data_IF_923979724907
#
_entry.id   IF_923979724907
#
_cell.length_a   1.000
_cell.length_b   1.000
_cell.length_c   1.000
_cell.angle_alpha   90.00
_cell.angle_beta   90.00
_cell.angle_gamma   90.00
#
_symmetry.space_group_name_H-M   'P 1'
#
loop_
_entity.id
_entity.type
_entity.pdbx_description
1 polymer ?
#
# COMPACT_ATOMS: atom_id res chain seq x y z
N UNK A 1 23.42 21.41 -7.15
CA UNK A 1 23.45 20.62 -6.19
C UNK A 1 22.04 19.69 -5.51
N UNK A 2 22.17 18.46 -5.72
CA UNK A 2 21.05 18.16 -5.55
C UNK A 2 20.71 17.94 -3.61
N UNK A 3 20.03 18.52 -3.29
CA UNK A 3 19.51 17.80 -1.68
C UNK A 3 19.64 16.86 -1.72
N UNK A 4 20.31 16.25 -0.96
CA UNK A 4 19.81 14.32 -1.02
C UNK A 4 18.35 14.75 -0.38
N UNK A 5 17.73 13.46 -0.96
CA UNK A 5 16.21 13.24 -0.50
C UNK A 5 16.35 11.82 0.66
N UNK A 6 17.01 13.13 2.09
CA UNK A 6 16.84 12.04 2.90
C UNK A 6 15.49 11.64 3.74
N UNK A 7 14.55 10.79 2.62
CA UNK A 7 13.69 10.01 3.29
C UNK A 7 14.27 8.89 4.15
N UNK A 8 13.91 8.70 5.33
CA UNK A 8 14.98 7.09 5.91
C UNK A 8 13.96 6.30 5.26
N UNK A 9 14.63 5.39 4.55
CA UNK A 9 13.77 4.12 4.26
C UNK A 9 12.42 3.57 4.99
N UNK A 10 12.86 3.48 6.56
CA UNK A 10 12.29 2.91 7.54
C UNK A 10 10.88 3.51 7.60
N UNK A 11 10.89 4.87 7.83
CA UNK A 11 9.55 5.65 7.47
C UNK A 11 8.53 5.52 6.13
N UNK A 12 9.20 5.03 4.66
CA UNK A 12 8.63 4.32 3.74
C UNK A 12 8.23 2.77 4.05
N UNK A 13 8.98 1.99 4.71
CA UNK A 13 8.24 1.13 4.83
C UNK A 13 6.80 1.13 6.09
N UNK A 14 7.08 2.24 7.02
CA UNK A 14 6.19 2.49 8.00
C UNK A 14 5.24 2.71 7.32
N UNK A 15 4.52 3.38 6.62
CA UNK A 15 3.67 4.18 5.60
C UNK A 15 3.56 2.92 4.53
N UNK A 16 4.41 2.03 3.76
CA UNK A 16 3.34 0.87 3.08
C UNK A 16 3.06 -0.34 4.46
N UNK A 17 3.22 -0.37 5.58
CA UNK A 17 2.87 -1.33 6.45
C UNK A 17 1.10 -0.67 7.02
N UNK A 18 0.99 0.69 6.93
CA UNK A 18 -0.18 1.57 6.92
C UNK A 18 -1.12 1.33 5.94
N UNK A 19 -0.53 1.19 4.45
CA UNK A 19 -1.53 1.03 3.75
C UNK A 19 -1.91 -0.05 3.45
N UNK A 20 -1.61 -1.33 3.50
CA UNK A 20 -1.57 -2.64 3.58
C UNK A 20 -2.61 -3.08 4.47
N UNK A 21 -2.78 -2.04 5.63
CA UNK A 21 -3.90 -1.89 7.21
C UNK A 21 -5.58 -1.56 6.38
N UNK A 22 -4.69 -0.12 5.74
CA UNK A 22 -5.91 -0.08 4.87
C UNK A 22 -7.27 -0.69 4.07
N UNK A 23 -6.06 -1.57 3.10
CA UNK A 23 -6.48 -2.05 2.21
C UNK A 23 -7.57 -2.97 2.74
N UNK A 24 -6.69 -3.61 3.69
CA UNK A 24 -7.41 -4.85 4.44
C UNK A 24 -8.78 -4.01 4.81
N UNK A 25 -8.67 -2.81 5.41
CA UNK A 25 -9.61 -2.70 6.07
C UNK A 25 -10.87 -1.97 4.96
N UNK A 26 -10.33 -1.86 4.24
CA UNK A 26 -11.44 -1.53 2.99
C UNK A 26 -12.07 -2.76 2.30
N UNK A 27 -10.94 -4.17 2.33
CA UNK A 27 -11.99 -5.34 1.58
C UNK A 27 -12.48 -5.58 2.39
N UNK A 28 -11.97 -5.81 4.09
CA UNK A 28 -13.35 -6.51 4.79
C UNK A 28 -14.78 -5.26 4.73
N UNK A 29 -14.59 -4.02 4.71
CA UNK A 29 -15.74 -3.17 4.42
C UNK A 29 -16.75 -3.51 3.43
N UNK A 30 -16.37 -4.01 2.04
CA UNK A 30 -16.55 -4.39 1.11
C UNK A 30 -17.64 -5.32 1.51
N UNK A 31 -16.64 -6.51 1.92
CA UNK A 31 -17.48 -8.18 2.54
C UNK A 31 -18.65 -7.50 3.17
N UNK A 32 -18.19 -6.88 4.43
CA UNK A 32 -19.82 -6.00 5.02
C UNK A 32 -20.77 -5.95 4.41
N UNK A 33 -20.06 -4.72 3.15
CA UNK A 33 -21.63 -4.10 2.71
C UNK A 33 -22.22 -5.35 1.99
N UNK A 34 -21.56 -6.29 1.39
CA UNK A 34 -22.40 -7.62 0.56
C UNK A 34 -22.92 -8.23 1.64
N UNK A 35 -22.69 -8.47 2.47
CA UNK A 35 -23.83 -8.91 3.46
C UNK A 35 -25.03 -8.11 4.24
N UNK A 36 -24.93 -6.97 3.98
CA UNK A 36 -26.23 -6.27 4.43
C UNK A 36 -27.15 -6.40 3.23
N UNK A 37 -26.75 -6.72 2.21
CA UNK A 37 -27.91 -7.32 1.03
C UNK A 37 -28.99 -8.18 1.64
N UNK A 38 -29.17 -9.00 2.58
CA UNK A 38 -30.28 -9.59 3.16
C UNK A 38 -30.97 -10.24 2.15
N UNK A 39 -31.79 -10.72 2.52
CA UNK A 39 -33.25 -11.32 1.43
C UNK A 39 -34.19 -10.26 1.26
N UNK A 40 -34.62 -10.46 -0.13
CA UNK A 40 -35.71 -9.34 -0.76
C UNK A 40 -37.30 -9.67 0.04
N UNK A 41 -36.75 -10.54 0.88
CA UNK A 41 -38.64 -11.03 1.27
C UNK A 41 -38.77 -10.48 2.84
N UNK A 42 -37.34 -9.86 3.21
CA UNK A 42 -37.33 -8.60 4.63
C UNK A 42 -38.33 -7.73 3.97
N UNK A 43 -38.06 -7.11 2.65
CA UNK A 43 -38.68 -5.78 2.67
C UNK A 43 -40.54 -6.21 2.49
N UNK A 44 -40.73 -7.06 2.36
CA UNK A 44 -42.10 -7.59 2.23
C UNK A 44 -43.05 -8.02 0.49
N UNK A 45 -43.87 -8.31 0.44
CA UNK A 45 -44.20 -8.70 -0.84
C UNK A 45 -44.88 -7.51 -1.86
N UNK A 46 -45.27 -6.57 -1.56
CA UNK A 46 -46.09 -5.29 -2.41
C UNK A 46 -44.72 -4.85 -3.19
N UNK A 47 -45.46 -4.36 -4.50
CA UNK A 47 -44.42 -3.65 -5.76
C UNK A 47 -43.90 -2.69 -5.38
N UNK A 48 -43.91 -1.80 -4.61
CA UNK A 48 -43.45 -0.78 -3.73
C UNK A 48 -42.13 -1.62 -2.72
N UNK A 49 -42.29 -2.07 -2.36
CA UNK A 49 -40.97 -3.22 -1.45
C UNK A 49 -40.49 -3.69 -2.01
N UNK A 50 -40.70 -4.27 -3.05
CA UNK A 50 -39.56 -4.85 -4.15
C UNK A 50 -38.46 -3.83 -4.63
N UNK A 51 -39.59 -2.96 -4.96
CA UNK A 51 -38.61 -1.33 -6.02
C UNK A 51 -37.64 -1.04 -4.79
N UNK A 52 -38.12 -0.98 -3.39
CA UNK A 52 -36.73 -0.97 -2.80
C UNK A 52 -35.71 -1.77 -2.09
N UNK A 53 -36.35 -3.11 -2.41
CA UNK A 53 -35.05 -3.81 -2.24
C UNK A 53 -34.08 -4.01 -3.38
N UNK A 54 -35.21 -3.58 -4.76
CA UNK A 54 -34.19 -3.54 -6.07
C UNK A 54 -33.25 -2.06 -5.63
N UNK A 55 -33.71 -1.25 -5.54
CA UNK A 55 -32.91 0.41 -5.03
C UNK A 55 -31.59 -0.28 -3.93
N UNK A 56 -31.98 -0.76 -2.36
CA UNK A 56 -30.87 -1.27 -1.32
C UNK A 56 -30.11 -1.82 -2.32
N UNK A 57 -30.17 -2.63 -2.90
CA UNK A 57 -29.11 -3.93 -3.71
C UNK A 57 -28.22 -3.04 -4.14
N UNK A 58 -28.45 -2.26 -5.07
CA UNK A 58 -28.11 -1.33 -6.26
C UNK A 58 -26.85 -0.58 -5.81
N UNK A 59 -27.29 0.22 -4.19
CA UNK A 59 -26.57 0.94 -3.46
C UNK A 59 -25.45 -0.03 -2.49
N UNK A 60 -25.90 -0.98 -2.23
CA UNK A 60 -25.07 -2.00 -1.78
C UNK A 60 -23.65 -2.82 -1.96
N UNK A 61 -24.48 -3.15 -3.11
CA UNK A 61 -23.05 -3.67 -4.27
C UNK A 61 -22.56 -2.24 -5.00
N UNK A 62 -22.85 -1.29 -4.98
CA UNK A 62 -21.88 0.01 -5.57
C UNK A 62 -21.15 0.48 -4.55
N UNK A 63 -21.41 0.38 -3.10
CA UNK A 63 -20.39 0.53 -2.41
C UNK A 63 -19.64 -0.65 -1.52
N UNK A 64 -19.68 -1.66 -1.96
CA UNK A 64 -19.26 -2.36 -1.78
C UNK A 64 -17.62 -2.78 -3.20
N UNK A 65 -18.19 -2.64 -4.47
CA UNK A 65 -17.36 -2.11 -5.60
C UNK A 65 -16.43 -1.09 -4.72
N UNK A 66 -16.66 -0.32 -4.61
CA UNK A 66 -15.84 1.22 -4.52
C UNK A 66 -15.35 0.87 -3.05
N UNK A 67 -15.74 -0.13 -2.09
CA UNK A 67 -14.37 -0.68 -1.24
C UNK A 67 -13.93 -1.50 -1.26
N UNK A 68 -13.47 -2.40 -2.50
CA UNK A 68 -12.79 -3.26 -2.99
C UNK A 68 -11.91 -2.62 -4.22
N UNK A 69 -12.44 -1.63 -4.64
CA UNK A 69 -11.46 -0.67 -5.57
C UNK A 69 -10.58 0.26 -4.32
N UNK A 70 -11.11 0.76 -3.56
CA UNK A 70 -10.04 1.38 -2.86
C UNK A 70 -9.01 0.02 -2.22
N UNK A 71 -9.14 -0.68 -1.49
CA UNK A 71 -8.62 -1.69 -0.90
C UNK A 71 -7.50 -1.99 -2.56
N UNK A 72 -7.36 -2.84 -3.21
CA UNK A 72 -6.49 -2.61 -4.64
C UNK A 72 -5.88 -1.77 -4.80
N UNK A 73 -6.42 -0.51 -4.85
CA UNK A 73 -5.31 0.79 -4.88
C UNK A 73 -4.75 1.03 -3.96
N UNK A 74 -5.12 1.03 -2.70
CA UNK A 74 -4.32 0.74 -1.58
C UNK A 74 -3.46 -0.38 -1.33
N UNK A 75 -3.53 -1.33 -2.07
CA UNK A 75 -2.70 -2.32 -1.96
C UNK A 75 -1.26 -2.24 -2.97
N UNK A 76 -1.84 -1.56 -3.79
CA UNK A 76 -1.16 -1.08 -4.77
C UNK A 76 -0.25 -0.09 -4.86
N UNK A 77 -0.69 0.86 -3.97
CA UNK A 77 0.79 1.79 -3.63
C UNK A 77 1.28 1.30 -2.40
N UNK A 78 1.06 0.69 -1.66
CA UNK A 78 1.72 -0.02 -0.25
C UNK A 78 2.71 -0.88 -1.14
N UNK A 79 2.66 -1.41 -2.30
CA UNK A 79 4.06 -2.39 -2.89
C UNK A 79 4.61 -1.53 -3.24
N UNK A 80 4.26 -0.16 -4.19
CA UNK A 80 5.40 0.61 -4.95
C UNK A 80 6.10 1.31 -3.71
N UNK A 81 5.52 1.70 -2.39
CA UNK A 81 6.14 2.72 -1.47
C UNK A 81 7.46 1.96 -0.81
N UNK A 82 6.66 0.66 -0.80
CA UNK A 82 7.91 -0.55 -0.04
C UNK A 82 9.20 -0.92 -1.58
N UNK A 83 8.75 -0.86 -2.70
CA UNK A 83 10.20 -0.57 -3.74
C UNK A 83 10.88 0.20 -3.78
N UNK A 84 10.19 1.46 -3.43
CA UNK A 84 10.80 2.83 -3.07
C UNK A 84 11.89 2.62 -2.14
N UNK A 85 10.95 2.01 -1.15
CA UNK A 85 12.40 2.17 0.02
C UNK A 85 13.48 0.95 0.20
N UNK A 86 12.85 -0.55 -0.59
CA UNK A 86 14.05 -0.84 -1.21
C UNK A 86 15.26 -0.72 -2.07
N UNK A 87 14.73 -0.14 -2.85
CA UNK A 87 15.70 1.00 -3.60
C UNK A 87 16.65 1.92 -3.03
N UNK A 88 16.18 3.08 -2.48
CA UNK A 88 16.64 3.61 -1.39
C UNK A 88 17.90 3.11 -0.63
N UNK A 89 17.64 2.16 0.13
CA UNK A 89 18.34 1.26 0.64
C UNK A 89 19.42 0.51 0.31
N UNK A 90 19.09 -0.16 -1.14
CA UNK A 90 20.16 -0.31 -1.30
C UNK A 90 21.15 0.35 -2.23
N UNK A 91 20.59 1.70 -2.70
CA UNK A 91 21.59 2.77 -3.07
C UNK A 91 22.71 3.13 -2.28
N UNK A 92 22.05 3.27 -0.92
CA UNK A 92 23.19 3.70 0.22
C UNK A 92 24.31 2.55 0.66
N UNK A 93 23.62 1.37 0.26
CA UNK A 93 24.58 0.52 0.45
C UNK A 93 25.68 -0.06 -0.50
N UNK A 94 25.02 0.28 -1.86
CA UNK A 94 26.64 0.30 -2.53
C UNK A 94 26.64 1.32 -2.72
N UNK A 95 27.05 2.50 -2.48
CA UNK A 95 27.54 3.64 -2.26
C UNK A 95 28.51 3.62 -0.90
N UNK A 96 28.45 3.04 -0.01
CA UNK A 96 29.41 2.83 1.43
C UNK A 96 29.90 1.68 1.05
N UNK A 97 29.49 0.84 0.21
CA UNK A 97 30.54 -0.32 0.01
C UNK A 97 32.02 0.36 -1.02
N UNK A 98 31.02 1.40 -1.85
CA UNK A 98 32.31 1.98 -2.60
C UNK A 98 33.19 3.06 -2.55
N UNK A 99 32.51 3.26 -1.24
CA UNK A 99 33.53 4.41 -0.30
C UNK A 99 34.33 3.70 0.53
N UNK A 100 33.90 2.81 0.91
CA UNK A 100 34.52 1.72 1.85
C UNK A 100 35.84 0.88 1.12
N UNK A 101 36.44 0.33 -0.31
CA UNK A 101 36.70 0.08 -1.14
C UNK A 101 37.68 1.53 -1.26
N UNK A 102 37.18 2.59 -1.98
CA UNK A 102 38.13 3.51 -1.90
C UNK A 102 39.00 3.96 -1.02
N UNK A 103 38.72 3.62 0.65
CA UNK A 103 39.21 4.11 1.75
C UNK A 103 40.58 3.47 1.93
N UNK A 104 40.12 1.82 1.25
CA UNK A 104 41.54 0.64 1.53
C UNK A 104 42.07 0.41 0.68
N UNK A 105 42.29 1.51 -0.69
CA UNK A 105 42.58 1.23 -1.76
C UNK A 105 44.19 2.53 -1.41
N UNK A 106 43.89 3.62 -0.78
CA UNK A 106 43.90 4.61 -0.40
C UNK A 106 45.01 4.50 1.04
N UNK A 107 44.91 3.33 1.76
CA UNK A 107 45.19 2.79 2.77
C UNK A 107 46.55 2.25 2.30
N UNK A 108 46.37 1.14 1.43
CA UNK A 108 47.09 0.03 0.80
C UNK A 108 48.34 0.97 0.36
N UNK A 109 48.07 2.22 -0.77
CA UNK A 109 49.07 3.22 -1.35
C UNK A 109 50.05 3.65 -0.37
N UNK A 110 49.51 3.79 0.51
CA UNK A 110 50.15 4.83 1.56
C UNK A 110 51.16 4.15 2.32
N UNK A 111 50.79 2.60 2.87
CA UNK A 111 51.46 1.71 3.21
C UNK A 111 52.63 0.92 2.57
N UNK A 112 52.79 1.14 1.41
CA UNK A 112 53.03 1.00 0.42
C UNK A 112 54.90 2.06 0.17
N UNK A 113 55.14 2.76 0.61
CA UNK A 113 55.78 4.48 0.06
C UNK A 113 56.79 4.35 1.90
N UNK A 114 56.85 3.50 2.28
CA UNK A 114 57.56 2.96 3.84
C UNK A 114 58.90 2.02 3.42
#
# INVERSE_FOLDING_TARGET
MSTPFTVEPELLHQGARQLDQAAATAEQASRKAREALGSSEAFGPSGEARSVADAWRRLVEARALEMGELSEESAVLASKVREAADSYQGSDEEADGAIGELGKDMDGRLSQDD
#
